data_IF_398190088506
#
_entry.id   IF_398190088506
#
_cell.length_a   1.000
_cell.length_b   1.000
_cell.length_c   1.000
_cell.angle_alpha   90.00
_cell.angle_beta   90.00
_cell.angle_gamma   90.00
#
_symmetry.space_group_name_H-M   'P 1'
#
loop_
_entity.id
_entity.type
_entity.pdbx_description
1 polymer ?
#
# COMPACT_ATOMS: atom_id res chain seq x y z
N UNK A 1 43.42 15.70 30.29
CA UNK A 1 44.36 15.39 31.80
C UNK A 1 45.91 14.88 30.97
N UNK A 2 46.98 15.27 30.93
CA UNK A 2 48.38 15.11 30.36
C UNK A 2 48.87 13.35 31.20
N UNK A 3 49.44 12.88 30.68
CA UNK A 3 50.37 11.54 31.03
C UNK A 3 52.04 11.43 30.33
N UNK A 4 52.78 12.47 30.58
CA UNK A 4 53.88 12.34 30.39
C UNK A 4 54.52 11.16 31.66
N UNK A 5 54.82 10.24 31.10
CA UNK A 5 56.14 9.66 31.67
C UNK A 5 56.97 8.91 30.36
N UNK A 6 58.60 9.71 30.24
CA UNK A 6 59.37 9.25 29.52
C UNK A 6 60.48 8.87 30.47
N UNK A 7 60.78 7.69 29.88
CA UNK A 7 61.73 6.37 30.20
C UNK A 7 62.29 5.96 29.33
N UNK A 8 63.72 7.00 29.61
CA UNK A 8 65.30 7.31 28.83
C UNK A 8 65.39 5.82 29.16
N UNK A 9 65.58 4.34 29.02
CA UNK A 9 66.65 3.31 28.92
C UNK A 9 67.54 3.59 28.14
N UNK A 10 68.74 4.06 28.23
CA UNK A 10 70.12 3.67 28.00
C UNK A 10 70.57 2.27 27.02
N UNK A 11 70.34 2.16 26.40
CA UNK A 11 71.10 0.88 25.91
C UNK A 11 72.22 0.95 25.30
N UNK A 12 73.80 0.36 26.41
CA UNK A 12 74.94 0.48 26.18
C UNK A 12 74.83 -0.23 25.00
N UNK A 13 75.54 -0.06 23.36
CA UNK A 13 76.19 -1.13 22.70
C UNK A 13 77.23 -1.31 23.14
N UNK A 14 77.61 -2.55 23.63
CA UNK A 14 78.40 -3.75 23.81
C UNK A 14 78.18 -4.30 22.55
N UNK A 15 79.47 -4.32 21.34
CA UNK A 15 79.09 -4.93 20.76
C UNK A 15 79.66 -6.77 20.89
N UNK A 16 78.84 -7.90 20.79
CA UNK A 16 78.90 -8.70 20.95
C UNK A 16 79.89 -9.53 19.71
N UNK A 17 81.37 -9.39 20.04
CA UNK A 17 82.13 -9.95 19.27
C UNK A 17 81.61 -11.58 18.77
N UNK A 18 81.64 -12.06 17.26
CA UNK A 18 81.12 -13.30 17.22
C UNK A 18 82.32 -14.02 16.76
N UNK A 19 82.85 -14.74 18.40
CA UNK A 19 83.26 -15.50 18.20
C UNK A 19 82.54 -17.02 18.33
N UNK A 20 83.22 -17.16 16.53
CA UNK A 20 82.36 -18.84 15.92
C UNK A 20 83.23 -19.87 16.81
N UNK A 21 82.47 -20.38 17.82
CA UNK A 21 82.86 -21.59 18.56
C UNK A 21 82.14 -22.69 17.81
N UNK A 22 82.84 -23.47 17.25
CA UNK A 22 81.93 -25.03 16.70
C UNK A 22 81.98 -25.93 17.84
N UNK A 23 80.46 -25.71 17.90
CA UNK A 23 79.59 -26.71 18.62
C UNK A 23 78.62 -26.54 18.38
N UNK A 24 77.56 -26.58 17.54
CA UNK A 24 76.48 -26.45 17.43
C UNK A 24 75.95 -28.18 16.55
N UNK A 25 75.12 -28.52 16.84
CA UNK A 25 74.09 -29.22 16.20
C UNK A 25 72.88 -29.27 17.31
N UNK A 26 72.60 -28.90 18.64
CA UNK A 26 71.80 -28.85 19.42
C UNK A 26 70.90 -27.51 19.23
N UNK A 27 71.72 -26.76 19.12
CA UNK A 27 71.06 -25.53 19.31
C UNK A 27 70.09 -24.71 17.90
N UNK A 28 70.57 -25.56 16.92
CA UNK A 28 70.09 -25.27 15.47
C UNK A 28 68.63 -26.10 15.64
N UNK A 29 68.61 -27.69 16.62
CA UNK A 29 67.45 -28.54 16.19
C UNK A 29 66.51 -27.71 17.17
N UNK A 30 66.83 -27.10 17.96
CA UNK A 30 65.74 -26.64 18.99
C UNK A 30 65.14 -25.31 18.14
N UNK A 31 65.47 -24.68 17.48
CA UNK A 31 65.12 -23.89 17.22
C UNK A 31 64.47 -23.63 15.44
N UNK A 32 64.46 -25.17 14.81
CA UNK A 32 63.29 -25.57 13.95
C UNK A 32 62.06 -26.37 14.55
N UNK A 33 62.36 -27.06 15.60
CA UNK A 33 61.49 -26.95 16.44
C UNK A 33 60.20 -26.45 16.61
N UNK A 34 60.79 -25.27 16.86
CA UNK A 34 60.11 -24.04 17.49
C UNK A 34 59.59 -23.17 16.05
N UNK A 35 60.35 -23.89 14.77
CA UNK A 35 59.67 -22.97 13.80
C UNK A 35 58.65 -23.70 12.93
N UNK A 36 58.99 -25.10 13.19
CA UNK A 36 57.75 -26.08 12.90
C UNK A 36 56.30 -25.68 14.16
N UNK A 37 56.44 -26.07 15.36
CA UNK A 37 55.71 -25.21 16.24
C UNK A 37 54.66 -24.45 15.39
N UNK A 38 55.35 -23.05 15.48
CA UNK A 38 54.86 -21.83 15.29
C UNK A 38 54.31 -22.26 13.35
N UNK A 39 54.73 -22.73 12.71
CA UNK A 39 54.18 -22.98 11.61
C UNK A 39 53.06 -23.88 12.05
N UNK A 40 52.37 -24.90 12.71
CA UNK A 40 51.88 -25.70 12.90
C UNK A 40 50.33 -25.00 13.77
N UNK A 41 51.16 -24.05 14.23
CA UNK A 41 50.09 -23.12 15.13
C UNK A 41 49.71 -21.77 14.09
N UNK A 42 50.21 -21.30 13.27
CA UNK A 42 49.65 -20.59 12.60
C UNK A 42 48.90 -21.23 10.88
N UNK A 43 48.93 -22.50 10.95
CA UNK A 43 48.23 -23.83 9.96
C UNK A 43 46.65 -23.61 11.16
N UNK A 44 46.85 -23.99 12.20
CA UNK A 44 45.45 -24.25 13.17
C UNK A 44 44.77 -22.77 13.12
N UNK A 45 45.66 -21.66 13.51
CA UNK A 45 44.93 -20.34 13.49
C UNK A 45 44.21 -19.97 11.89
N UNK A 46 44.65 -20.03 11.04
CA UNK A 46 44.07 -20.16 9.36
C UNK A 46 42.85 -20.90 9.06
N UNK A 47 43.00 -22.51 9.91
CA UNK A 47 42.24 -23.21 9.13
C UNK A 47 40.33 -22.23 10.38
N UNK A 48 41.24 -22.20 11.71
CA UNK A 48 39.97 -21.60 12.59
C UNK A 48 39.90 -19.93 12.16
N UNK A 49 40.25 -19.07 11.69
CA UNK A 49 40.07 -18.03 10.72
C UNK A 49 38.82 -18.37 9.85
N UNK A 50 39.43 -19.31 8.72
CA UNK A 50 38.48 -19.79 7.23
C UNK A 50 37.23 -20.57 8.03
N UNK A 51 36.88 -20.97 9.16
CA UNK A 51 35.97 -21.65 10.05
C UNK A 51 34.91 -20.27 10.33
N UNK A 52 35.70 -19.46 11.07
CA UNK A 52 34.83 -18.29 11.60
C UNK A 52 34.34 -17.00 10.34
N UNK A 53 34.86 -17.59 9.68
CA UNK A 53 34.77 -16.58 8.00
C UNK A 53 33.29 -17.53 7.31
N UNK A 54 33.62 -18.36 7.42
CA UNK A 54 32.35 -19.27 6.93
C UNK A 54 31.38 -19.11 7.99
N UNK A 55 31.24 -19.07 9.38
CA UNK A 55 30.08 -19.12 9.85
C UNK A 55 29.63 -17.78 10.01
N UNK A 56 30.63 -16.29 9.61
CA UNK A 56 30.08 -15.30 9.77
C UNK A 56 29.44 -14.93 8.27
N UNK A 57 29.44 -15.44 7.24
CA UNK A 57 29.01 -15.44 5.66
C UNK A 57 27.55 -16.11 6.58
N UNK A 58 27.64 -17.09 6.46
CA UNK A 58 26.07 -17.72 7.29
C UNK A 58 25.09 -16.93 8.46
N UNK A 59 25.61 -16.45 9.05
CA UNK A 59 25.00 -15.37 9.79
C UNK A 59 24.60 -14.38 9.36
N UNK A 60 25.50 -13.88 8.20
CA UNK A 60 24.95 -12.69 7.26
C UNK A 60 23.60 -12.73 6.70
N UNK A 61 23.68 -14.24 5.69
CA UNK A 61 22.48 -14.57 4.98
C UNK A 61 21.77 -14.90 5.34
N UNK A 62 21.80 -14.94 6.92
CA UNK A 62 20.47 -15.73 7.71
C UNK A 62 20.05 -14.29 8.05
N UNK A 63 20.59 -13.11 8.45
CA UNK A 63 20.61 -11.74 9.34
C UNK A 63 19.81 -11.18 8.05
N UNK A 64 20.11 -10.61 6.78
CA UNK A 64 19.54 -10.71 5.48
C UNK A 64 18.19 -10.90 5.37
N UNK A 65 17.95 -12.20 5.20
CA UNK A 65 16.53 -13.36 5.19
C UNK A 65 15.70 -12.57 5.81
N UNK A 66 16.26 -12.82 7.46
CA UNK A 66 15.03 -12.10 8.49
C UNK A 66 14.84 -10.66 8.16
N UNK A 67 15.99 -9.86 7.68
CA UNK A 67 15.15 -8.50 7.29
C UNK A 67 14.11 -8.76 6.50
N UNK A 68 14.71 -9.34 5.35
CA UNK A 68 13.88 -9.24 4.08
C UNK A 68 12.32 -9.58 4.72
N UNK A 69 12.41 -10.76 5.43
CA UNK A 69 11.05 -10.93 6.12
C UNK A 69 10.17 -9.81 7.46
N UNK A 70 11.14 -9.87 7.37
CA UNK A 70 10.29 -8.28 8.64
C UNK A 70 9.83 -7.34 8.12
N UNK A 71 10.78 -7.17 6.78
CA UNK A 71 10.32 -5.69 6.22
C UNK A 71 9.12 -6.31 5.19
N UNK A 72 8.86 -7.39 4.63
CA UNK A 72 7.90 -8.30 3.97
C UNK A 72 6.53 -7.98 4.63
N UNK A 73 6.97 -8.99 6.23
CA UNK A 73 6.14 -8.71 7.09
C UNK A 73 5.23 -7.36 7.64
N UNK A 74 6.02 -6.42 7.44
CA UNK A 74 5.46 -4.84 7.89
C UNK A 74 4.58 -4.54 6.62
N UNK A 75 5.37 -4.27 5.48
CA UNK A 75 4.43 -3.96 4.42
C UNK A 75 3.25 -4.38 4.34
N UNK A 76 3.10 -6.09 4.19
CA UNK A 76 2.08 -6.96 4.21
C UNK A 76 1.17 -6.03 5.21
N UNK A 77 1.16 -6.20 6.46
CA UNK A 77 0.58 -5.70 7.47
C UNK A 77 0.16 -4.73 7.31
N UNK A 78 0.49 -3.50 6.86
CA UNK A 78 0.25 -2.15 6.41
C UNK A 78 -0.73 -2.40 5.57
N UNK A 79 -0.38 -2.89 4.47
CA UNK A 79 -1.87 -2.94 3.22
C UNK A 79 -2.73 -3.41 3.57
N UNK A 80 -2.79 -5.01 4.39
CA UNK A 80 -3.88 -5.82 4.77
C UNK A 80 -5.13 -4.53 5.93
N UNK A 81 -3.66 -4.25 6.87
CA UNK A 81 -4.84 -2.84 7.52
C UNK A 81 -5.77 -1.84 7.04
N UNK A 82 -4.35 -1.39 6.12
CA UNK A 82 -5.53 -0.17 5.19
C UNK A 82 -6.66 -0.76 4.25
N UNK A 83 -6.17 -2.12 3.47
CA UNK A 83 -7.06 -2.34 2.96
C UNK A 83 -8.81 -3.16 3.67
N UNK A 84 -8.78 -3.78 4.82
CA UNK A 84 -9.53 -3.31 6.06
C UNK A 84 -10.22 -2.71 6.07
N UNK A 85 -9.79 -1.26 6.11
CA UNK A 85 -10.43 -0.33 6.64
C UNK A 85 -11.08 0.31 5.83
N UNK A 86 -10.78 0.20 4.81
CA UNK A 86 -11.09 0.83 3.69
C UNK A 86 -12.72 0.03 2.99
N UNK A 87 -12.52 -1.71 3.14
CA UNK A 87 -13.98 -2.54 3.01
C UNK A 87 -14.42 -2.44 4.49
N UNK A 88 -14.10 -1.69 5.39
CA UNK A 88 -15.18 -1.58 6.33
C UNK A 88 -15.96 -0.42 6.05
N UNK A 89 -15.24 0.70 6.05
CA UNK A 89 -16.20 1.71 5.17
C UNK A 89 -16.77 1.98 4.16
N UNK A 90 -16.41 1.00 2.73
CA UNK A 90 -17.72 0.57 1.98
C UNK A 90 -18.46 0.12 2.45
N UNK A 91 -18.62 -1.44 3.36
CA UNK A 91 -19.36 -2.15 3.75
C UNK A 91 -20.56 -1.19 4.70
N UNK A 92 -20.42 -0.02 4.82
CA UNK A 92 -20.94 0.80 5.72
C UNK A 92 -21.87 1.38 4.75
N UNK A 93 -21.21 1.69 3.49
CA UNK A 93 -21.69 2.75 3.04
C UNK A 93 -22.48 1.82 2.21
N UNK A 94 -22.84 0.64 2.21
CA UNK A 94 -22.94 -0.28 1.45
C UNK A 94 -24.71 -0.76 1.84
N UNK A 95 -23.92 -0.67 3.37
CA UNK A 95 -25.68 -1.25 4.73
C UNK A 95 -26.36 0.07 4.41
N UNK A 96 -25.90 0.89 4.75
CA UNK A 96 -26.73 2.31 4.82
C UNK A 96 -27.30 2.93 3.52
N UNK A 97 -26.91 1.94 2.14
CA UNK A 97 -27.24 2.25 0.98
C UNK A 97 -28.85 1.67 1.07
N UNK A 98 -28.80 0.23 1.57
CA UNK A 98 -29.62 -1.25 1.54
C UNK A 98 -30.66 -0.14 2.31
N UNK A 99 -30.45 0.20 3.54
CA UNK A 99 -31.49 0.91 4.66
C UNK A 99 -32.01 1.96 3.59
N UNK A 100 -31.65 3.06 2.77
CA UNK A 100 -32.57 3.82 2.72
C UNK A 100 -33.29 3.29 0.72
N UNK A 101 -32.89 2.25 0.29
CA UNK A 101 -33.82 1.77 -0.33
C UNK A 101 -35.11 0.56 0.26
N UNK A 102 -34.01 0.03 1.29
CA UNK A 102 -35.64 -0.66 1.99
C UNK A 102 -36.86 0.18 2.43
N UNK A 103 -36.54 1.80 3.24
CA UNK A 103 -37.12 3.05 3.68
C UNK A 103 -37.96 2.82 1.90
N UNK A 104 -37.50 3.60 1.11
CA UNK A 104 -37.78 4.23 -0.35
C UNK A 104 -38.92 3.43 -0.51
N UNK A 105 -38.64 1.92 -0.82
CA UNK A 105 -39.70 0.54 -0.93
C UNK A 105 -40.55 0.23 -0.01
N UNK A 106 -40.67 0.58 1.35
CA UNK A 106 -41.59 0.57 2.62
C UNK A 106 -42.90 1.69 2.16
N UNK A 107 -42.43 3.08 1.62
CA UNK A 107 -42.77 4.31 1.26
C UNK A 107 -43.59 3.94 0.22
N UNK A 108 -42.96 3.99 -1.06
CA UNK A 108 -43.73 3.29 -1.97
C UNK A 108 -44.91 2.10 -2.56
N UNK A 109 -44.66 1.13 -1.92
CA UNK A 109 -45.63 -0.09 -1.12
C UNK A 109 -47.06 0.78 -0.47
N UNK A 110 -46.83 1.73 0.34
CA UNK A 110 -48.10 2.69 1.31
C UNK A 110 -48.52 3.30 0.12
N UNK A 111 -47.69 4.38 -0.50
CA UNK A 111 -47.93 4.64 -1.40
C UNK A 111 -49.34 3.80 -2.82
N UNK A 112 -48.42 2.76 -3.14
CA UNK A 112 -49.18 2.00 -3.97
C UNK A 112 -50.69 1.38 -3.56
N UNK A 113 -50.23 1.10 -1.98
CA UNK A 113 -51.75 0.61 -1.43
C UNK A 113 -53.03 1.95 -1.31
N UNK A 114 -52.65 2.60 -1.07
CA UNK A 114 -53.34 3.95 -0.92
C UNK A 114 -53.56 4.17 -1.96
N UNK A 115 -53.27 4.16 -3.53
CA UNK A 115 -53.52 4.79 -5.18
C UNK A 115 -54.57 3.29 -4.86
N UNK A 116 -54.47 2.40 -5.18
CA UNK A 116 -55.32 0.93 -4.58
C UNK A 116 -56.42 1.00 -4.19
N UNK A 117 -56.21 1.42 -3.10
CA UNK A 117 -57.84 1.32 -2.17
C UNK A 117 -58.83 2.96 -2.59
N UNK A 118 -57.85 4.04 -3.91
CA UNK A 118 -59.54 4.90 -4.51
C UNK A 118 -60.06 3.66 -5.16
N UNK A 119 -61.49 3.91 -5.42
CA UNK A 119 -62.58 3.36 -6.20
C UNK A 119 -63.56 4.56 -6.61
N UNK A 120 -63.12 5.24 -7.61
CA UNK A 120 -63.94 6.81 -8.02
C UNK A 120 -65.56 6.34 -8.28
N UNK A 121 -65.53 4.95 -8.68
CA UNK A 121 -66.90 4.40 -8.80
C UNK A 121 -68.03 4.25 -7.42
N UNK A 122 -67.32 4.13 -6.62
CA UNK A 122 -68.28 3.80 -4.70
C UNK A 122 -68.64 5.21 -4.84
N UNK A 123 -67.78 6.58 -5.05
CA UNK A 123 -68.34 7.75 -4.10
C UNK A 123 -69.55 8.44 -4.08
N UNK A 124 -70.13 8.76 -3.49
CA UNK A 124 -71.08 9.17 -3.31
C UNK A 124 -71.51 10.68 -3.83
N UNK A 125 -72.30 10.89 -4.75
CA UNK A 125 -72.35 12.03 -5.83
C UNK A 125 -72.21 13.52 -5.03
N UNK A 126 -72.93 13.30 -3.68
CA UNK A 126 -72.73 14.53 -3.09
C UNK A 126 -71.69 14.97 -2.37
N UNK A 127 -70.40 14.08 -2.55
CA UNK A 127 -69.23 14.31 -1.95
C UNK A 127 -68.39 14.10 -3.11
N UNK A 128 -68.83 13.82 -4.19
CA UNK A 128 -67.34 13.30 -5.25
C UNK A 128 -66.70 14.64 -5.10
N UNK A 129 -66.45 15.75 -5.38
CA UNK A 129 -65.61 16.88 -5.82
C UNK A 129 -64.57 17.00 -4.60
N UNK A 130 -65.29 16.78 -3.23
CA UNK A 130 -64.17 16.25 -2.31
C UNK A 130 -63.80 14.96 -2.29
N UNK A 131 -63.87 14.04 -1.98
CA UNK A 131 -63.39 12.73 -2.63
C UNK A 131 -62.59 13.07 -3.94
N UNK A 132 -62.46 13.62 -4.94
CA UNK A 132 -62.11 13.80 -6.00
C UNK A 132 -60.89 14.30 -5.86
N UNK A 133 -60.66 15.54 -4.76
CA UNK A 133 -59.65 16.56 -4.51
C UNK A 133 -58.80 15.65 -3.48
N UNK A 134 -59.12 14.64 -2.89
CA UNK A 134 -58.71 14.32 -1.93
C UNK A 134 -57.57 12.99 -2.26
N UNK A 135 -58.40 12.16 -3.11
CA UNK A 135 -57.85 11.19 -4.29
C UNK A 135 -56.90 11.99 -5.39
N UNK A 136 -56.91 13.14 -5.84
CA UNK A 136 -55.79 14.05 -6.47
C UNK A 136 -54.62 14.39 -5.64
N UNK A 137 -55.28 14.95 -4.55
CA UNK A 137 -53.75 14.94 -3.64
C UNK A 137 -52.91 13.94 -3.08
N UNK A 138 -53.78 12.81 -3.08
CA UNK A 138 -52.85 11.12 -2.41
C UNK A 138 -51.80 11.21 -3.87
N UNK A 139 -52.69 11.15 -5.31
CA UNK A 139 -52.03 11.05 -6.44
C UNK A 139 -50.49 11.76 -6.25
N UNK A 140 -50.67 13.22 -6.34
CA UNK A 140 -49.36 14.42 -6.34
C UNK A 140 -48.55 14.37 -5.18
N UNK A 141 -49.22 13.91 -4.14
CA UNK A 141 -47.99 13.36 -2.97
C UNK A 141 -46.66 11.93 -3.19
N UNK A 142 -47.79 11.30 -4.22
CA UNK A 142 -46.97 9.70 -4.44
C UNK A 142 -46.11 10.17 -5.60
N UNK A 143 -46.37 10.95 -6.40
CA UNK A 143 -45.14 11.72 -7.41
C UNK A 143 -44.53 12.11 -7.39
N UNK A 144 -44.67 13.40 -6.25
CA UNK A 144 -43.83 13.85 -5.37
C UNK A 144 -42.70 12.89 -4.65
N UNK A 145 -42.86 12.25 -4.31
CA UNK A 145 -42.32 11.28 -2.89
C UNK A 145 -41.41 10.41 -4.17
N UNK A 146 -42.08 10.21 -5.47
CA UNK A 146 -41.07 9.03 -5.93
C UNK A 146 -39.87 10.27 -7.16
N UNK A 147 -40.05 10.90 -7.22
CA UNK A 147 -39.46 12.07 -8.10
C UNK A 147 -38.25 12.41 -6.94
N UNK A 148 -38.95 12.73 -5.81
CA UNK A 148 -37.66 13.14 -4.71
C UNK A 148 -37.13 11.99 -4.53
N UNK A 149 -37.12 10.29 -4.70
CA UNK A 149 -36.72 9.39 -4.79
C UNK A 149 -35.25 8.74 -5.98
N UNK A 150 -36.08 9.64 -6.72
CA UNK A 150 -35.38 9.63 -8.10
C UNK A 150 -34.12 10.23 -7.92
N UNK A 151 -34.02 11.49 -7.67
CA UNK A 151 -33.48 12.61 -7.86
C UNK A 151 -32.09 12.18 -6.37
N UNK A 152 -32.76 11.67 -5.23
CA UNK A 152 -31.55 11.06 -4.70
C UNK A 152 -30.93 9.77 -4.27
N UNK A 153 -31.57 8.90 -5.61
CA UNK A 153 -30.79 7.89 -5.73
C UNK A 153 -29.93 8.04 -7.23
N UNK A 154 -30.23 8.84 -7.87
CA UNK A 154 -29.68 9.73 -9.22
C UNK A 154 -27.96 9.95 -8.82
N UNK A 155 -28.03 10.93 -7.71
CA UNK A 155 -27.21 11.49 -7.13
C UNK A 155 -25.89 11.09 -6.55
N UNK A 156 -26.43 9.88 -5.93
CA UNK A 156 -25.69 8.48 -5.49
C UNK A 156 -25.17 8.01 -6.40
N UNK A 157 -23.93 6.95 -5.90
CA UNK A 157 -22.68 6.76 -6.98
C UNK A 157 -23.23 5.19 -7.45
N UNK A 158 -25.02 4.95 -6.88
CA UNK A 158 -25.34 3.65 -8.00
C UNK A 158 -26.58 3.81 -8.38
N UNK A 159 -26.47 5.04 -8.96
CA UNK A 159 -28.22 5.23 -10.20
C UNK A 159 -28.67 4.46 -11.00
N UNK A 160 -28.17 2.80 -10.69
CA UNK A 160 -29.00 1.70 -11.39
C UNK A 160 -30.22 1.01 -11.38
N UNK A 161 -30.65 1.53 -9.75
CA UNK A 161 -31.76 1.52 -9.29
C UNK A 161 -32.83 1.72 -10.19
N UNK A 162 -32.53 3.19 -10.29
CA UNK A 162 -34.21 4.14 -10.68
C UNK A 162 -34.21 4.25 -12.07
N UNK A 163 -32.96 4.22 -13.35
CA UNK A 163 -32.96 4.57 -14.47
C UNK A 163 -31.39 4.40 -15.35
N UNK A 164 -30.70 2.91 -14.93
CA UNK A 164 -29.76 2.05 -15.70
C UNK A 164 -30.40 2.29 -17.26
N UNK A 165 -31.19 2.41 -17.93
CA UNK A 165 -31.89 1.97 -19.03
C UNK A 165 -33.09 3.37 -19.38
N UNK A 166 -32.50 3.84 -20.76
CA UNK A 166 -33.48 4.69 -21.56
C UNK A 166 -34.48 5.53 -21.24
N UNK A 167 -34.75 7.00 -20.71
CA UNK A 167 -35.39 7.82 -21.97
C UNK A 167 -34.60 8.89 -22.12
N UNK A 168 -34.25 9.11 -23.91
CA UNK A 168 -33.06 10.31 -23.86
C UNK A 168 -34.13 11.89 -23.97
N UNK A 169 -34.03 12.52 -23.01
CA UNK A 169 -34.38 13.83 -23.10
C UNK A 169 -33.53 14.53 -22.71
N UNK A 170 -32.82 14.90 -24.12
CA UNK A 170 -31.79 16.33 -24.47
C UNK A 170 -30.94 16.91 -24.10
N UNK A 171 -29.45 16.74 -23.79
CA UNK A 171 -28.44 17.15 -23.16
C UNK A 171 -27.42 16.17 -22.42
N UNK A 172 -26.83 16.13 -24.09
CA UNK A 172 -25.63 15.15 -23.36
C UNK A 172 -24.42 15.80 -22.45
N UNK A 173 -24.29 15.02 -21.31
CA UNK A 173 -22.74 15.13 -20.98
C UNK A 173 -21.85 13.48 -20.56
N UNK A 174 -21.78 13.16 -22.18
CA UNK A 174 -20.47 12.07 -22.17
C UNK A 174 -19.27 12.78 -22.20
N UNK A 175 -19.27 13.69 -21.35
CA UNK A 175 -17.67 14.74 -21.57
C UNK A 175 -17.00 14.19 -19.93
N UNK A 176 -17.77 13.53 -19.24
CA UNK A 176 -16.78 13.21 -17.67
C UNK A 176 -16.33 12.23 -17.81
N UNK A 177 -16.79 10.84 -18.19
CA UNK A 177 -16.15 9.83 -17.88
C UNK A 177 -14.77 9.44 -18.58
N UNK A 178 -14.87 10.11 -20.03
CA UNK A 178 -13.95 9.54 -20.80
C UNK A 178 -12.50 10.54 -20.55
N UNK A 179 -13.02 12.03 -19.94
CA UNK A 179 -12.25 12.56 -19.81
C UNK A 179 -10.89 12.23 -18.16
N UNK A 180 -12.29 12.46 -17.44
CA UNK A 180 -11.21 11.61 -15.58
C UNK A 180 -10.84 10.93 -16.69
N UNK A 181 -10.90 9.23 -17.20
CA UNK A 181 -10.39 7.88 -17.82
C UNK A 181 -8.89 8.09 -18.22
N UNK A 182 -8.67 9.30 -19.18
CA UNK A 182 -7.91 9.67 -19.89
C UNK A 182 -6.96 10.85 -19.49
N UNK A 183 -7.50 11.77 -18.54
CA UNK A 183 -6.27 12.28 -17.81
C UNK A 183 -5.75 11.74 -16.60
N UNK A 184 -6.40 10.61 -15.57
CA UNK A 184 -5.74 9.26 -15.31
C UNK A 184 -4.87 8.44 -15.80
N UNK A 185 -4.95 8.40 -16.85
CA UNK A 185 -4.21 7.56 -18.20
C UNK A 185 -3.06 8.22 -18.21
N UNK A 186 -3.28 9.70 -18.90
CA UNK A 186 -2.04 10.36 -18.82
C UNK A 186 -1.10 10.71 -17.66
N UNK A 187 -1.73 10.86 -16.47
CA UNK A 187 -0.80 11.25 -15.08
C UNK A 187 0.08 10.09 -15.20
N UNK A 188 0.18 8.87 -15.56
CA UNK A 188 0.96 7.71 -15.62
C UNK A 188 1.77 7.42 -16.43
N UNK A 189 1.63 8.27 -17.41
CA UNK A 189 2.70 8.03 -18.93
C UNK A 189 3.23 9.55 -19.05
N UNK A 190 3.22 10.35 -17.93
CA UNK A 190 3.63 12.36 -17.96
C UNK A 190 5.34 12.32 -18.05
N UNK A 191 5.66 11.49 -17.54
CA UNK A 191 7.02 11.45 -16.88
C UNK A 191 7.98 10.75 -18.48
N UNK A 192 7.01 10.23 -19.26
CA UNK A 192 7.36 9.80 -20.22
C UNK A 192 7.72 10.67 -21.03
N UNK A 193 6.16 11.19 -21.72
CA UNK A 193 5.81 12.10 -23.05
C UNK A 193 6.39 13.42 -22.84
N UNK A 194 6.94 13.98 -21.31
CA UNK A 194 7.97 14.79 -20.96
C UNK A 194 9.42 14.40 -21.34
N UNK A 195 9.43 13.48 -20.96
CA UNK A 195 11.07 13.54 -21.61
C UNK A 195 11.26 13.17 -23.08
N UNK A 196 10.08 12.80 -23.56
CA UNK A 196 9.58 12.44 -24.95
C UNK A 196 9.66 13.99 -25.87
N UNK A 197 9.42 14.81 -25.31
CA UNK A 197 9.60 16.07 -25.96
C UNK A 197 10.40 16.81 -25.86
N UNK A 198 10.71 16.60 -24.39
CA UNK A 198 12.21 17.30 -24.32
C UNK A 198 13.39 16.86 -25.49
N UNK A 199 13.51 15.78 -25.31
CA UNK A 199 14.03 15.05 -26.23
C UNK A 199 14.10 15.41 -27.89
N UNK A 200 13.28 15.87 -28.46
CA UNK A 200 12.47 16.11 -29.33
C UNK A 200 12.59 17.65 -29.69
N UNK A 201 12.49 18.44 -29.00
CA UNK A 201 13.02 19.58 -28.80
C UNK A 201 14.43 19.98 -29.13
N UNK A 202 15.21 19.33 -28.25
CA UNK A 202 16.91 19.13 -27.94
C UNK A 202 17.23 18.98 -29.48
N UNK A 203 16.55 17.92 -30.11
CA UNK A 203 17.01 17.14 -31.66
C UNK A 203 16.53 18.18 -32.46
N UNK A 204 15.33 19.59 -32.59
CA UNK A 204 14.81 20.43 -33.39
C UNK A 204 15.84 21.65 -33.39
N UNK A 205 16.13 21.87 -32.16
CA UNK A 205 17.27 23.12 -31.99
C UNK A 205 18.62 22.83 -32.27
N UNK A 206 19.19 21.60 -32.77
CA UNK A 206 20.37 21.26 -32.99
C UNK A 206 20.49 21.31 -34.37
#
# INVERSE_FOLDING_TARGET
MATTLERKQQISINDPQLEISEEAPAFTEDFESKLADAQTQLEMLHSQRKNLERQKLALEDLNHRKQEFMNGQLDLTEKLSSAITTIERELFEAKQEMEDLEQTKSAFTTHLRKIETLNPEAWPKDNLNTELQSALLTLDKAEDEYEQAVSYFTGSKRSGVFGGSSSPSRGARVGSDFQSTLLNGLAFNLPVILLGSLALIVYFLK
#
